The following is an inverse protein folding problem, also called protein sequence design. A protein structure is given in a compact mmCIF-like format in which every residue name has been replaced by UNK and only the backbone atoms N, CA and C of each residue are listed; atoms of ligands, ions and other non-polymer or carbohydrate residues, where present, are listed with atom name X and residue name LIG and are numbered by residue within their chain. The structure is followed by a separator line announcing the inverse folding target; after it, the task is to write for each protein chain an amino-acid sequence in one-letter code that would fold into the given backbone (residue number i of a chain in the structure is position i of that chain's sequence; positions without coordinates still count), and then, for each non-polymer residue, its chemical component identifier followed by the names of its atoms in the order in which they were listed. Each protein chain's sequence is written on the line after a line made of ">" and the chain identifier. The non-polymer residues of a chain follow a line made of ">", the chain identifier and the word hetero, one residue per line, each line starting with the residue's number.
data_IF_721702918928
#
_entry.id   IF_721702918928
#
_cell.length_a   1.000
_cell.length_b   1.000
_cell.length_c   1.000
_cell.angle_alpha   90.00
_cell.angle_beta   90.00
_cell.angle_gamma   90.00
#
_symmetry.space_group_name_H-M   'P 1'
#
loop_
_entity.id
_entity.type
_entity.pdbx_description
1 polymer ?
#
# COMPACT_ATOMS: atom_id res chain seq x y z
N UNK A 1 -33.07 59.41 -12.44
CA UNK A 1 -32.07 59.16 -11.46
C UNK A 1 -32.76 57.21 -12.25
N UNK A 2 -31.81 56.81 -13.40
CA UNK A 2 -31.87 56.07 -14.20
C UNK A 2 -31.51 54.47 -14.00
N UNK A 3 -32.08 53.53 -13.06
CA UNK A 3 -31.81 52.22 -12.65
C UNK A 3 -31.57 51.46 -14.50
N UNK A 4 -30.22 51.20 -14.33
CA UNK A 4 -29.71 50.13 -15.85
C UNK A 4 -29.47 48.56 -15.07
N UNK A 5 -30.19 47.61 -15.38
CA UNK A 5 -29.56 46.49 -15.18
C UNK A 5 -28.33 45.97 -15.44
N UNK A 6 -27.99 45.51 -14.67
CA UNK A 6 -25.92 45.40 -15.43
C UNK A 6 -26.57 43.24 -16.26
N UNK A 7 -26.12 43.30 -17.61
CA UNK A 7 -26.04 42.47 -18.63
C UNK A 7 -24.58 41.59 -18.00
N UNK A 8 -24.80 40.82 -17.68
CA UNK A 8 -23.63 39.62 -17.50
C UNK A 8 -23.59 38.84 -19.05
N UNK A 9 -22.16 39.05 -18.99
CA UNK A 9 -21.93 38.22 -20.98
C UNK A 9 -22.13 36.73 -21.08
N UNK A 10 -22.86 36.41 -21.99
CA UNK A 10 -23.03 34.52 -22.38
C UNK A 10 -21.39 33.96 -22.10
N UNK A 11 -21.93 32.55 -21.52
CA UNK A 11 -21.13 31.93 -21.40
C UNK A 11 -20.26 31.38 -23.15
N UNK A 12 -19.56 31.88 -23.27
CA UNK A 12 -19.00 30.66 -24.53
C UNK A 12 -18.70 29.70 -24.55
N UNK A 13 -19.24 29.09 -25.82
CA UNK A 13 -19.18 27.70 -25.52
C UNK A 13 -17.71 27.33 -26.20
N UNK A 14 -16.57 27.12 -25.34
CA UNK A 14 -15.58 26.02 -25.58
C UNK A 14 -15.97 24.60 -25.76
N UNK A 15 -15.97 24.29 -27.08
CA UNK A 15 -15.94 22.60 -27.14
C UNK A 15 -14.41 22.38 -26.40
N UNK A 16 -14.77 21.57 -25.59
CA UNK A 16 -13.23 20.18 -25.13
C UNK A 16 -13.34 18.94 -25.82
N UNK A 17 -12.56 19.11 -26.90
CA UNK A 17 -11.67 18.46 -27.73
C UNK A 17 -10.14 17.87 -26.92
N UNK A 18 -10.46 17.86 -25.68
CA UNK A 18 -9.51 17.31 -24.95
C UNK A 18 -9.86 15.62 -25.25
N UNK A 19 -8.41 14.98 -25.60
CA UNK A 19 -8.32 13.61 -25.69
C UNK A 19 -9.04 12.58 -24.54
N UNK A 20 -10.69 11.98 -24.80
CA UNK A 20 -11.03 11.07 -23.39
C UNK A 20 -9.70 9.80 -23.83
N UNK A 21 -9.26 9.99 -22.28
CA UNK A 21 -8.90 9.10 -21.89
C UNK A 21 -9.28 8.23 -21.65
N UNK A 22 -9.59 6.98 -22.75
CA UNK A 22 -10.68 5.43 -22.78
C UNK A 22 -9.78 4.86 -21.46
N UNK A 23 -10.14 5.02 -20.08
CA UNK A 23 -9.69 3.83 -18.77
C UNK A 23 -9.84 2.54 -19.46
N UNK A 24 -9.00 1.82 -19.96
CA UNK A 24 -9.76 0.55 -19.66
C UNK A 24 -9.16 -0.20 -18.40
N UNK A 25 -10.46 -0.49 -17.75
CA UNK A 25 -10.57 -1.56 -16.52
C UNK A 25 -9.51 -1.83 -16.52
N UNK A 26 -8.12 -2.21 -16.33
CA UNK A 26 -7.33 -3.05 -16.28
C UNK A 26 -7.21 -3.89 -15.14
N UNK A 27 -7.94 -5.46 -15.14
CA UNK A 27 -7.74 -6.42 -13.97
C UNK A 27 -6.90 -5.74 -12.91
N UNK A 28 -7.09 -5.60 -12.28
CA UNK A 28 -6.05 -5.16 -11.01
C UNK A 28 -5.80 -6.27 -10.36
N UNK A 29 -5.88 -8.01 -10.48
CA UNK A 29 -5.52 -9.19 -10.21
C UNK A 29 -5.02 -9.74 -11.06
N UNK A 30 -3.53 -10.28 -11.29
CA UNK A 30 -2.72 -10.69 -12.03
C UNK A 30 -3.20 -12.27 -11.59
N UNK A 31 -3.06 -13.32 -12.42
CA UNK A 31 -2.83 -14.66 -12.13
C UNK A 31 -1.78 -15.39 -11.82
N UNK A 32 -0.45 -14.27 -12.09
CA UNK A 32 0.80 -15.11 -12.11
C UNK A 32 1.45 -15.54 -10.57
N UNK A 33 0.68 -15.74 -9.69
CA UNK A 33 1.39 -16.39 -8.46
C UNK A 33 1.19 -17.70 -8.48
N UNK A 34 0.07 -18.30 -8.82
CA UNK A 34 -0.69 -19.43 -9.08
C UNK A 34 0.23 -20.50 -9.21
N UNK A 35 1.11 -20.05 -10.35
CA UNK A 35 1.54 -21.72 -11.29
C UNK A 35 3.50 -21.11 -10.61
N UNK A 36 3.40 -20.48 -9.27
CA UNK A 36 5.09 -21.30 -8.77
C UNK A 36 3.93 -22.56 -7.33
N UNK A 37 3.09 -22.72 -7.09
CA UNK A 37 3.26 -23.35 -5.74
C UNK A 37 2.56 -24.86 -6.33
N UNK A 38 1.88 -24.64 -7.56
CA UNK A 38 1.40 -25.88 -8.18
C UNK A 38 2.81 -27.55 -7.99
N UNK A 39 4.12 -26.83 -8.41
CA UNK A 39 4.66 -27.84 -9.10
C UNK A 39 5.56 -27.99 -7.81
N UNK A 40 5.80 -28.31 -6.70
CA UNK A 40 6.01 -28.85 -5.20
C UNK A 40 4.98 -29.66 -5.01
N UNK A 41 4.37 -30.01 -4.79
CA UNK A 41 2.99 -31.06 -4.05
C UNK A 41 3.24 -32.29 -4.98
N UNK A 42 3.58 -32.12 -5.95
CA UNK A 42 3.49 -33.65 -6.78
C UNK A 42 5.35 -34.72 -6.71
N UNK A 43 6.22 -33.80 -6.18
CA UNK A 43 7.57 -34.74 -5.99
C UNK A 43 7.39 -35.24 -4.39
N UNK A 44 6.67 -35.41 -3.53
CA UNK A 44 6.27 -36.00 -2.25
C UNK A 44 6.60 -37.48 -2.49
N UNK A 45 7.74 -38.08 -2.83
CA UNK A 45 7.59 -39.67 -3.08
C UNK A 45 8.76 -39.94 -2.33
N UNK A 46 8.59 -40.54 -1.03
CA UNK A 46 9.96 -41.04 -0.76
C UNK A 46 11.33 -41.29 -0.68
N UNK A 47 11.33 -40.88 0.41
CA UNK A 47 13.18 -40.28 0.88
C UNK A 47 12.95 -41.88 1.95
N UNK A 48 13.49 -42.50 2.14
CA UNK A 48 14.10 -43.78 2.88
C UNK A 48 15.38 -43.25 3.52
N UNK A 49 15.39 -43.09 4.90
CA UNK A 49 16.35 -42.07 5.65
C UNK A 49 17.41 -43.37 5.85
N UNK A 50 18.49 -43.48 5.37
CA UNK A 50 19.61 -44.39 5.64
C UNK A 50 20.23 -43.70 6.55
N UNK A 51 20.52 -44.50 7.66
CA UNK A 51 21.50 -43.89 8.73
C UNK A 51 22.98 -44.46 8.51
N UNK A 52 23.60 -43.02 7.78
CA UNK A 52 24.80 -43.59 7.32
C UNK A 52 25.64 -42.26 7.91
N UNK A 53 26.21 -41.78 9.61
CA UNK A 53 26.19 -40.80 9.34
C UNK A 53 28.24 -39.94 8.31
N UNK A 54 27.43 -39.03 7.99
CA UNK A 54 28.87 -38.37 7.27
C UNK A 54 29.34 -37.35 7.55
N UNK A 55 30.63 -37.12 7.70
CA UNK A 55 31.20 -36.09 8.82
C UNK A 55 31.11 -34.44 8.44
N UNK A 56 30.71 -33.87 9.45
CA UNK A 56 30.49 -32.46 9.49
C UNK A 56 31.55 -31.44 8.97
N UNK A 57 32.33 -32.36 8.35
CA UNK A 57 33.50 -31.45 7.22
C UNK A 57 32.89 -30.84 6.08
N UNK A 58 31.84 -31.03 5.54
CA UNK A 58 31.90 -30.04 3.87
C UNK A 58 30.85 -29.47 4.10
N UNK A 59 30.11 -29.01 5.06
CA UNK A 59 29.44 -27.91 5.29
C UNK A 59 29.82 -26.56 6.34
N UNK A 60 31.29 -26.94 6.48
CA UNK A 60 31.85 -25.34 6.51
C UNK A 60 32.75 -25.21 5.17
N UNK A 61 33.03 -25.63 4.42
CA UNK A 61 33.71 -25.73 3.21
C UNK A 61 32.21 -24.76 2.14
N UNK A 62 31.27 -24.70 2.41
CA UNK A 62 30.54 -24.16 1.58
C UNK A 62 29.85 -22.71 2.14
N UNK A 63 30.11 -22.69 3.68
CA UNK A 63 29.60 -21.65 3.91
C UNK A 63 30.95 -20.76 3.89
N UNK A 64 32.28 -21.21 4.09
CA UNK A 64 33.34 -20.19 3.54
C UNK A 64 33.61 -19.62 2.22
N UNK A 65 32.73 -20.54 0.96
CA UNK A 65 33.06 -20.47 -0.33
C UNK A 65 31.58 -18.99 -0.40
N UNK A 66 30.67 -19.64 0.18
CA UNK A 66 29.88 -18.76 0.25
C UNK A 66 30.37 -16.78 0.81
N UNK A 67 31.35 -17.01 1.96
CA UNK A 67 31.69 -15.62 2.63
C UNK A 67 32.54 -15.30 1.92
N UNK A 68 33.53 -15.95 0.93
CA UNK A 68 34.61 -15.54 0.23
C UNK A 68 33.86 -15.06 -1.46
N UNK A 69 32.54 -15.43 -1.60
CA UNK A 69 32.04 -15.28 -3.14
C UNK A 69 31.31 -13.72 -2.44
N UNK A 70 31.06 -13.05 -1.37
CA UNK A 70 30.30 -12.07 -1.07
C UNK A 70 31.56 -11.24 -0.90
N UNK A 71 32.50 -11.57 -0.07
CA UNK A 71 33.85 -10.41 0.00
C UNK A 71 34.27 -10.05 -1.31
N UNK A 72 34.28 -11.29 -2.31
CA UNK A 72 35.13 -10.89 -3.46
C UNK A 72 33.30 -9.79 -4.70
N UNK A 73 32.40 -10.08 -4.32
CA UNK A 73 31.52 -8.73 -4.87
C UNK A 73 31.61 -7.06 -4.23
N UNK A 74 32.22 -7.69 -3.24
CA UNK A 74 32.59 -6.01 -2.25
C UNK A 74 33.83 -5.01 -2.94
N UNK A 75 34.78 -5.82 -3.76
CA UNK A 75 35.66 -5.08 -4.50
C UNK A 75 36.08 -3.95 -5.63
N UNK A 76 34.36 -3.84 -6.13
CA UNK A 76 34.53 -2.69 -7.00
C UNK A 76 33.88 -1.63 -5.85
N UNK A 77 35.40 -0.82 -5.28
CA UNK A 77 34.57 0.56 -5.00
C UNK A 77 34.24 1.16 -6.10
N UNK A 78 32.82 1.56 -5.93
CA UNK A 78 32.32 2.76 -7.25
C UNK A 78 32.98 3.69 -6.87
N UNK A 79 33.67 4.45 -7.70
CA UNK A 79 34.25 5.86 -8.24
C UNK A 79 32.83 6.81 -7.58
N UNK A 80 33.13 7.25 -6.56
CA UNK A 80 31.96 8.69 -6.54
C UNK A 80 31.92 9.86 -7.24
N UNK A 81 33.30 10.02 -7.42
CA UNK A 81 33.86 11.91 -7.77
C UNK A 81 33.16 11.66 -9.33
N UNK A 82 32.54 10.44 -10.28
CA UNK A 82 32.36 11.20 -11.56
C UNK A 82 30.60 11.10 -11.61
N UNK A 83 30.20 10.76 -10.51
CA UNK A 83 28.59 10.71 -10.25
C UNK A 83 28.95 12.33 -9.48
N UNK A 84 29.41 12.91 -8.90
CA UNK A 84 29.46 14.06 -8.08
C UNK A 84 29.54 15.22 -9.34
N UNK A 85 30.67 14.96 -10.04
CA UNK A 85 30.47 16.12 -11.15
C UNK A 85 29.53 16.42 -12.23
N UNK A 86 28.42 15.57 -12.27
CA UNK A 86 27.17 15.74 -12.40
C UNK A 86 26.08 15.70 -11.97
N UNK A 87 26.40 15.97 -10.59
CA UNK A 87 25.37 16.76 -9.72
C UNK A 87 25.40 18.54 -9.55
N UNK A 88 24.29 18.97 -9.54
CA UNK A 88 23.97 20.01 -9.97
C UNK A 88 23.14 20.12 -8.43
N UNK A 89 23.02 21.54 -8.38
CA UNK A 89 22.26 22.07 -6.79
C UNK A 89 20.82 20.97 -6.42
N UNK A 90 20.13 21.69 -7.92
CA UNK A 90 18.68 20.64 -7.68
C UNK A 90 18.83 19.07 -7.46
N UNK A 91 19.97 18.14 -7.91
CA UNK A 91 20.22 16.95 -8.21
C UNK A 91 20.52 16.74 -6.19
N UNK A 92 21.55 17.51 -5.72
CA UNK A 92 21.67 17.10 -4.26
C UNK A 92 20.05 17.78 -3.34
N UNK A 93 19.40 18.54 -3.69
CA UNK A 93 18.26 18.96 -3.06
C UNK A 93 17.47 17.15 -3.02
N UNK A 94 17.32 16.79 -4.34
CA UNK A 94 16.41 16.11 -4.68
C UNK A 94 17.26 14.54 -3.56
N UNK A 95 18.42 14.78 -3.67
CA UNK A 95 18.71 13.21 -2.35
C UNK A 95 18.88 13.81 -1.45
N UNK A 96 18.62 15.18 -0.47
CA UNK A 96 18.34 15.66 0.99
C UNK A 96 16.68 15.27 1.22
N UNK A 97 16.12 15.61 0.06
CA UNK A 97 14.88 15.20 0.07
C UNK A 97 14.26 13.48 0.61
N UNK A 98 14.89 12.77 -0.40
CA UNK A 98 14.79 11.04 -0.08
C UNK A 98 15.70 11.15 0.95
N UNK A 99 16.98 11.35 1.32
CA UNK A 99 17.51 10.66 2.21
C UNK A 99 17.68 11.20 3.49
N UNK A 100 17.33 12.26 3.89
CA UNK A 100 16.30 13.13 5.02
C UNK A 100 15.11 12.87 5.24
N UNK A 101 14.46 12.96 4.95
CA UNK A 101 12.50 12.76 5.10
C UNK A 101 12.25 11.97 4.99
N UNK A 102 13.17 10.71 3.70
CA UNK A 102 12.26 9.65 3.39
C UNK A 102 11.19 9.87 2.55
N UNK A 103 11.22 10.69 2.01
CA UNK A 103 10.37 10.88 0.26
C UNK A 103 10.10 10.30 -0.55
N UNK A 104 9.38 9.35 -0.70
CA UNK A 104 9.71 7.86 -2.02
C UNK A 104 8.34 8.60 -3.04
N UNK A 105 7.54 9.41 -2.92
CA UNK A 105 6.35 9.84 -3.89
C UNK A 105 7.35 11.07 -4.42
N UNK A 106 6.68 11.30 -5.95
CA UNK A 106 7.17 12.45 -6.79
C UNK A 106 6.86 14.08 -5.78
N UNK A 107 5.06 13.96 -5.41
CA UNK A 107 4.54 14.87 -4.69
C UNK A 107 5.00 15.09 -3.60
N UNK A 108 5.86 14.32 -3.03
CA UNK A 108 6.34 14.93 -1.53
C UNK A 108 7.75 15.31 -2.19
N UNK A 109 8.31 14.80 -2.58
CA UNK A 109 9.74 15.57 -3.29
C UNK A 109 9.83 16.97 -3.67
N UNK A 110 8.72 16.72 -4.54
CA UNK A 110 8.40 18.40 -4.96
C UNK A 110 7.95 19.12 -4.29
N UNK A 111 6.99 18.91 -3.23
CA UNK A 111 6.37 20.07 -1.99
C UNK A 111 7.69 20.59 -1.66
N UNK A 112 8.82 19.17 -0.97
CA UNK A 112 9.85 19.77 0.04
C UNK A 112 11.25 20.78 -0.66
N UNK A 113 11.16 20.32 -2.04
CA UNK A 113 11.77 21.23 -2.76
C UNK A 113 11.31 22.51 -3.09
N UNK A 114 10.38 22.92 -3.77
CA UNK A 114 9.75 23.95 -3.62
C UNK A 114 9.56 24.58 -2.23
N UNK A 115 9.22 24.56 -1.13
CA UNK A 115 8.84 25.09 -0.15
C UNK A 115 10.68 25.68 0.30
N UNK A 116 11.89 24.72 -0.18
CA UNK A 116 13.40 25.26 -0.06
C UNK A 116 13.68 26.68 -1.11
N UNK A 117 12.81 26.28 -2.31
CA UNK A 117 13.25 26.55 -3.53
C UNK A 117 12.59 26.83 -4.58
N UNK A 118 11.29 28.20 -4.44
CA UNK A 118 10.40 28.04 -5.64
C UNK A 118 10.46 28.75 -7.05
N UNK A 119 11.67 28.55 -6.91
CA UNK A 119 12.30 28.76 -8.57
C UNK A 119 12.33 27.64 -9.06
N UNK A 120 12.25 26.36 -8.85
CA UNK A 120 12.12 25.25 -9.44
C UNK A 120 10.53 24.44 -9.49
N UNK A 121 10.54 24.50 -11.50
CA UNK A 121 9.44 24.08 -12.10
C UNK A 121 9.17 22.16 -11.60
N UNK A 122 7.82 22.44 -11.74
CA UNK A 122 7.64 20.69 -11.49
C UNK A 122 8.11 20.00 -12.71
N UNK A 123 8.47 20.82 -13.97
CA UNK A 123 9.16 20.04 -15.07
C UNK A 123 10.34 19.77 -15.16
N UNK A 124 11.52 20.85 -14.47
CA UNK A 124 12.68 20.56 -13.72
C UNK A 124 13.23 19.60 -12.85
N UNK A 125 12.22 19.44 -11.98
CA UNK A 125 12.34 18.40 -10.73
C UNK A 125 12.06 16.86 -11.60
N UNK A 126 10.79 17.06 -11.72
CA UNK A 126 10.80 15.66 -13.07
C UNK A 126 12.10 15.10 -13.90
N UNK A 127 12.51 16.40 -14.22
CA UNK A 127 13.73 16.09 -15.41
C UNK A 127 14.63 15.14 -14.98
N UNK A 128 15.15 16.38 -13.88
CA UNK A 128 16.45 15.43 -13.06
C UNK A 128 16.05 14.36 -12.11
N UNK A 129 14.59 14.01 -11.78
CA UNK A 129 14.97 12.53 -11.00
C UNK A 129 14.96 11.66 -12.47
N UNK A 130 14.82 12.00 -13.59
CA UNK A 130 14.72 11.19 -14.58
C UNK A 130 16.31 11.03 -15.03
N UNK A 131 16.54 11.83 -14.85
CA UNK A 131 18.51 11.74 -15.32
C UNK A 131 19.09 10.90 -14.02
N UNK A 132 18.69 11.10 -12.72
CA UNK A 132 19.53 10.70 -12.09
C UNK A 132 19.22 9.10 -11.63
N UNK A 133 17.92 9.15 -12.22
CA UNK A 133 17.53 7.37 -12.09
C UNK A 133 18.05 6.55 -13.30
N UNK A 134 18.48 7.52 -14.23
CA UNK A 134 19.44 6.80 -15.45
C UNK A 134 20.70 6.50 -14.81
N UNK A 135 21.30 7.62 -14.24
CA UNK A 135 23.05 7.42 -13.88
C UNK A 135 22.64 6.31 -12.86
N UNK A 136 21.39 5.23 -12.15
CA UNK A 136 21.43 4.45 -10.85
C UNK A 136 21.76 5.40 -9.59
N UNK A 137 21.85 6.47 -10.23
CA UNK A 137 21.82 7.48 -8.48
C UNK A 137 20.48 6.83 -7.50
N UNK A 138 19.10 6.95 -8.46
CA UNK A 138 17.89 6.81 -7.76
C UNK A 138 17.34 5.41 -8.52
N UNK A 139 16.58 4.02 -7.38
CA UNK A 139 15.92 3.42 -8.10
C UNK A 139 14.44 4.12 -8.15
N UNK A 140 13.84 3.53 -9.40
CA UNK A 140 12.34 3.75 -9.59
C UNK A 140 11.65 2.65 -9.37
N UNK A 141 10.45 2.49 -8.61
CA UNK A 141 9.53 1.41 -8.82
C UNK A 141 7.78 1.83 -9.54
N UNK A 142 7.33 0.95 -9.81
CA UNK A 142 5.39 1.40 -10.26
C UNK A 142 4.85 0.16 -9.24
N UNK A 143 4.54 1.50 -8.79
CA UNK A 143 3.17 0.91 -7.79
C UNK A 143 1.78 0.73 -8.17
N UNK A 144 1.12 -0.15 -8.26
CA UNK A 144 -0.21 -0.21 -8.64
C UNK A 144 -0.99 0.29 -7.40
N UNK A 145 -1.90 1.42 -7.65
CA UNK A 145 -2.61 2.03 -6.18
C UNK A 145 -4.09 2.06 -6.76
N UNK A 146 -4.96 1.99 -5.88
CA UNK A 146 -6.26 2.34 -6.03
C UNK A 146 -6.89 3.87 -7.25
N UNK A 147 -5.78 4.86 -6.95
CA UNK A 147 -5.52 6.25 -7.47
C UNK A 147 -5.02 5.88 -9.13
N UNK A 148 -4.15 4.68 -9.18
CA UNK A 148 -3.56 4.70 -10.35
C UNK A 148 -2.26 4.18 -10.18
N UNK A 149 -1.38 4.44 -11.35
CA UNK A 149 0.07 3.91 -11.18
C UNK A 149 0.89 5.02 -10.52
N UNK A 150 1.45 4.59 -9.35
CA UNK A 150 2.32 5.67 -8.40
C UNK A 150 4.11 5.18 -8.69
N UNK A 151 4.56 6.53 -9.09
CA UNK A 151 5.92 5.93 -9.22
C UNK A 151 6.48 6.65 -8.07
N UNK A 152 7.63 5.28 -7.20
CA UNK A 152 8.13 5.49 -5.71
C UNK A 152 9.35 5.58 -6.26
N UNK A 153 10.45 6.11 -5.42
CA UNK A 153 11.97 6.42 -5.26
C UNK A 153 12.46 6.48 -4.27
N UNK A 154 13.63 5.53 -4.38
CA UNK A 154 14.17 5.49 -3.02
C UNK A 154 15.87 5.54 -3.41
N UNK A 155 17.04 6.19 -2.78
CA UNK A 155 18.66 6.09 -3.21
C UNK A 155 18.98 4.76 -3.28
N UNK A 156 19.52 4.25 -4.36
CA UNK A 156 20.37 3.32 -4.62
C UNK A 156 21.32 3.03 -3.68
N UNK A 157 22.19 2.04 -4.14
CA UNK A 157 23.46 1.87 -3.06
C UNK A 157 24.31 3.25 -3.28
N UNK A 158 24.47 3.85 -5.03
CA UNK A 158 25.55 4.99 -5.16
C UNK A 158 24.85 6.26 -4.43
N UNK A 159 23.25 6.40 -5.07
CA UNK A 159 22.91 7.33 -4.16
C UNK A 159 22.73 7.20 -2.78
N UNK A 160 22.69 6.45 -2.20
CA UNK A 160 23.20 6.34 -0.41
C UNK A 160 24.14 6.59 -0.23
N UNK A 161 25.04 6.26 -0.33
CA UNK A 161 26.98 6.91 -0.43
C UNK A 161 27.09 8.22 -0.80
N UNK A 162 26.35 7.99 -2.14
CA UNK A 162 26.62 10.30 -2.21
C UNK A 162 26.11 10.74 -1.11
N UNK A 163 24.84 10.26 -0.68
CA UNK A 163 24.16 11.46 0.45
C UNK A 163 25.05 11.11 1.76
N UNK A 164 25.56 10.07 1.83
CA UNK A 164 26.39 10.26 3.32
C UNK A 164 27.56 10.83 3.42
N UNK A 165 28.19 10.58 1.48
CA UNK A 165 29.39 11.96 2.06
C UNK A 165 29.55 13.15 1.82
N UNK A 166 28.27 13.46 1.51
CA UNK A 166 27.53 14.94 0.91
C UNK A 166 26.97 15.59 2.70
N UNK A 167 26.21 14.50 3.14
CA UNK A 167 25.76 15.44 4.18
C UNK A 167 26.22 14.25 5.91
N UNK A 168 27.27 13.25 5.78
CA UNK A 168 28.17 13.22 6.89
C UNK A 168 26.97 12.05 7.37
N UNK A 169 25.84 11.59 7.06
CA UNK A 169 25.12 10.91 7.62
C UNK A 169 24.25 9.75 6.58
N UNK A 170 23.90 9.02 7.62
CA UNK A 170 22.88 7.97 7.06
C UNK A 170 21.90 8.27 6.41
N UNK A 171 21.39 8.46 5.37
CA UNK A 171 19.78 8.01 4.70
C UNK A 171 18.65 7.30 5.85
N UNK A 172 17.78 7.78 6.06
CA UNK A 172 16.69 7.45 7.03
C UNK A 172 15.95 6.31 5.82
N UNK A 173 15.36 5.95 6.61
CA UNK A 173 14.38 4.50 5.75
C UNK A 173 13.38 5.58 4.82
N UNK A 174 13.40 4.81 3.75
CA UNK A 174 12.02 5.61 2.80
C UNK A 174 10.91 4.96 3.40
N UNK A 175 10.27 5.83 2.96
CA UNK A 175 8.36 5.82 3.12
C UNK A 175 8.29 4.56 2.69
N UNK A 176 8.75 3.78 1.19
CA UNK A 176 8.47 2.65 0.47
C UNK A 176 9.08 1.72 1.36
N UNK A 177 10.21 1.67 2.01
CA UNK A 177 10.85 0.68 2.55
C UNK A 177 10.29 0.39 4.49
N UNK A 178 9.41 1.83 4.81
CA UNK A 178 8.65 1.97 5.95
C UNK A 178 7.27 0.79 5.72
N UNK A 179 6.36 1.07 4.74
CA UNK A 179 5.61 0.57 4.01
C UNK A 179 5.41 -0.35 3.86
N UNK A 180 6.57 -1.35 3.20
CA UNK A 180 7.40 -2.66 3.33
C UNK A 180 7.22 -3.63 4.41
N UNK A 181 8.11 -2.52 5.68
CA UNK A 181 8.50 -3.38 6.92
C UNK A 181 6.91 -3.39 7.45
N UNK A 182 5.92 -2.60 7.37
CA UNK A 182 4.69 -2.48 8.05
C UNK A 182 3.55 -3.79 7.14
N UNK A 183 3.46 -3.58 6.23
CA UNK A 183 2.97 -4.58 5.70
C UNK A 183 2.96 -5.37 4.69
N UNK A 184 4.52 -5.93 4.30
CA UNK A 184 4.93 -6.94 3.74
C UNK A 184 4.66 -6.94 2.45
N UNK A 185 4.24 -6.05 1.65
CA UNK A 185 3.18 -5.75 0.13
C UNK A 185 3.78 -3.95 0.10
N UNK A 186 4.16 -3.70 -1.04
CA UNK A 186 4.14 -2.13 -1.70
C UNK A 186 2.50 -1.96 -1.87
N UNK A 187 2.06 -2.84 -3.17
CA UNK A 187 0.85 -2.13 -3.68
C UNK A 187 -0.51 -2.52 -2.47
N UNK A 188 -0.49 -3.00 -1.61
CA UNK A 188 -0.81 -3.04 -0.20
C UNK A 188 -1.13 -2.23 1.17
N UNK A 189 0.23 -2.09 0.78
CA UNK A 189 0.74 -0.98 1.63
C UNK A 189 0.54 0.53 1.54
N UNK A 190 0.83 0.51 0.01
CA UNK A 190 0.12 2.23 -0.58
C UNK A 190 -1.39 2.15 -0.46
N UNK A 191 -2.15 0.92 -0.43
CA UNK A 191 -3.53 0.82 -0.74
C UNK A 191 -4.48 1.69 0.51
N UNK A 192 -3.94 0.82 1.66
CA UNK A 192 -3.93 1.47 3.11
C UNK A 192 -3.51 2.70 3.15
N UNK A 193 -2.42 3.43 3.23
CA UNK A 193 -2.07 4.81 3.13
C UNK A 193 -2.81 5.85 2.27
N UNK A 194 -3.49 5.48 1.43
CA UNK A 194 -4.41 5.89 0.33
C UNK A 194 -5.48 6.36 0.79
N UNK A 195 -6.29 4.93 1.28
CA UNK A 195 -7.62 5.36 2.94
C UNK A 195 -7.31 5.56 3.85
N UNK A 196 -6.16 5.44 4.21
CA UNK A 196 -5.93 6.31 5.86
C UNK A 196 -5.94 7.38 5.67
N UNK A 197 -5.42 8.23 4.51
CA UNK A 197 -5.46 9.56 4.42
C UNK A 197 -6.57 9.96 4.02
N UNK A 198 -7.63 9.43 3.19
CA UNK A 198 -8.66 9.92 2.86
C UNK A 198 -10.09 9.73 4.21
N UNK A 199 -9.93 9.01 4.95
CA UNK A 199 -10.11 8.83 6.41
C UNK A 199 -9.77 9.95 6.74
N UNK A 200 -8.11 10.29 7.17
CA UNK A 200 -8.32 11.43 7.94
C UNK A 200 -8.76 12.97 7.29
N UNK A 201 -8.45 12.96 5.85
CA UNK A 201 -9.29 13.95 5.29
C UNK A 201 -11.23 14.29 5.48
N UNK A 202 -11.36 13.31 5.46
CA UNK A 202 -13.12 13.07 5.94
C UNK A 202 -13.28 13.87 7.09
N UNK A 203 -13.23 14.51 7.95
CA UNK A 203 -13.14 14.91 9.19
C UNK A 203 -14.22 14.63 10.45
N UNK A 204 -14.44 12.98 9.89
CA UNK A 204 -15.07 12.55 10.95
C UNK A 204 -14.48 11.79 12.09
N UNK A 205 -13.54 11.42 11.94
CA UNK A 205 -12.41 10.38 12.76
C UNK A 205 -11.09 11.79 13.54
N UNK A 206 -11.09 11.90 15.06
CA UNK A 206 -10.20 12.48 15.46
C UNK A 206 -8.80 11.62 15.56
N UNK A 207 -8.52 10.32 15.13
CA UNK A 207 -7.14 9.62 14.94
C UNK A 207 -7.34 8.76 13.57
N UNK A 208 -6.64 8.58 12.77
CA UNK A 208 -6.70 7.52 12.09
C UNK A 208 -4.99 6.79 11.89
N UNK A 209 -5.13 5.82 12.54
CA UNK A 209 -3.62 4.90 12.68
C UNK A 209 -3.49 3.79 11.60
N UNK A 210 -2.60 3.98 10.46
CA UNK A 210 -2.11 2.77 9.21
C UNK A 210 -0.83 2.05 9.49
N UNK A 211 -0.39 2.45 10.81
CA UNK A 211 1.13 1.78 11.47
C UNK A 211 0.96 0.97 13.14
N UNK A 212 -0.21 -0.29 12.50
CA UNK A 212 -0.52 -0.81 14.03
C UNK A 212 0.46 -2.61 13.95
N UNK A 213 0.95 -2.60 13.71
CA UNK A 213 1.86 -4.09 13.23
C UNK A 213 2.77 -4.15 14.95
N UNK A 214 3.55 -3.17 15.13
CA UNK A 214 3.93 -3.08 16.47
C UNK A 214 2.61 -3.26 17.68
N UNK A 215 1.34 -3.04 17.54
CA UNK A 215 0.50 -2.97 18.63
C UNK A 215 -0.69 -3.75 17.99
N UNK A 216 -0.64 -5.47 18.34
CA UNK A 216 -1.31 -5.90 17.91
C UNK A 216 -2.32 -6.11 18.78
N UNK A 217 -3.89 -6.48 18.25
CA UNK A 217 -4.87 -6.57 19.78
C UNK A 217 -5.12 -7.92 19.84
N UNK A 218 -4.53 -8.42 21.23
CA UNK A 218 -4.29 -9.61 21.73
C UNK A 218 -6.49 -10.02 22.10
N UNK A 219 -6.37 -10.99 21.12
CA UNK A 219 -7.84 -11.85 21.50
C UNK A 219 -8.00 -12.85 22.31
N UNK A 220 -6.85 -13.96 21.93
CA UNK A 220 -6.26 -14.59 23.39
C UNK A 220 -4.52 -15.66 23.46
N UNK A 221 -4.45 -16.24 24.14
CA UNK A 221 -2.64 -16.52 24.16
C UNK A 221 -2.73 -16.84 22.56
N UNK A 222 -1.39 -16.28 21.97
CA UNK A 222 -0.79 -16.58 20.91
C UNK A 222 -1.73 -16.60 19.81
N UNK A 223 -2.92 -15.85 19.67
CA UNK A 223 -3.95 -15.34 19.02
C UNK A 223 -3.89 -13.47 19.31
N UNK A 224 -3.50 -13.07 18.08
CA UNK A 224 -3.80 -11.83 17.98
C UNK A 224 -4.33 -11.53 16.93
N UNK A 225 -5.02 -9.94 16.49
CA UNK A 225 -5.46 -9.33 14.89
C UNK A 225 -4.53 -7.81 15.59
N UNK A 226 -4.19 -7.52 13.97
CA UNK A 226 -3.83 -6.63 13.17
C UNK A 226 -4.45 -5.87 12.42
N UNK A 227 -5.65 -5.21 12.68
CA UNK A 227 -6.21 -4.15 11.11
C UNK A 227 -4.93 -3.43 10.52
N UNK A 228 -5.52 -3.26 9.55
CA UNK A 228 -4.72 -2.37 8.43
C UNK A 228 -5.02 -1.32 9.22
N UNK A 229 -6.23 -0.89 9.28
CA UNK A 229 -6.75 1.08 9.90
C UNK A 229 -7.41 1.11 11.06
N UNK A 230 -6.90 1.94 11.96
CA UNK A 230 -7.94 2.27 13.35
C UNK A 230 -8.28 3.44 13.15
N UNK A 231 -9.62 3.56 13.21
CA UNK A 231 -10.04 4.90 13.56
C UNK A 231 -10.76 5.21 14.41
N UNK A 232 -10.20 6.61 15.35
CA UNK A 232 -11.31 6.72 16.47
C UNK A 232 -11.96 8.21 16.52
N UNK A 233 -13.48 7.70 16.38
CA UNK A 233 -14.27 9.14 16.31
C UNK A 233 -13.95 9.95 17.32
N UNK A 234 -15.21 11.50 17.36
CA UNK A 234 -14.74 11.93 18.01
C UNK A 234 -16.10 11.64 19.42
N UNK A 235 -16.24 10.25 19.50
CA UNK A 235 -17.34 9.90 20.39
C UNK A 235 -16.33 8.76 21.37
N UNK A 236 -14.67 8.64 21.05
CA UNK A 236 -14.02 7.92 21.22
C UNK A 236 -14.32 6.31 20.92
N UNK A 237 -15.38 6.38 19.76
CA UNK A 237 -15.58 4.95 19.42
C UNK A 237 -14.44 4.19 18.18
N UNK A 238 -14.03 3.24 18.69
CA UNK A 238 -12.87 2.44 17.95
C UNK A 238 -13.45 2.07 16.62
N UNK A 239 -13.18 2.16 15.10
CA UNK A 239 -13.41 1.18 14.52
C UNK A 239 -12.51 1.05 13.26
N UNK A 240 -12.32 -0.42 13.19
CA UNK A 240 -11.48 -1.54 12.41
C UNK A 240 -12.00 -1.31 10.59
N UNK A 241 -10.65 -1.24 9.71
CA UNK A 241 -10.64 -1.36 8.22
C UNK A 241 -9.67 -2.22 8.12
N UNK A 242 -10.19 -2.94 7.07
CA UNK A 242 -9.46 -4.35 6.45
C UNK A 242 -9.20 -3.70 5.02
N UNK A 243 -7.94 -3.59 4.11
CA UNK A 243 -7.95 -2.87 2.79
C UNK A 243 -7.57 -4.57 2.13
N UNK A 244 -8.50 -4.53 1.26
CA UNK A 244 -8.01 -6.27 0.52
C UNK A 244 -8.29 -6.07 -0.86
N UNK A 245 -7.25 -6.28 -1.40
CA UNK A 245 -6.77 -6.62 -2.91
C UNK A 245 -7.12 -7.96 -3.11
N UNK A 246 -7.98 -8.97 -2.36
CA UNK A 246 -8.09 -10.46 -3.19
C UNK A 246 -7.29 -11.35 -3.60
N UNK A 247 -5.97 -10.99 -2.60
CA UNK A 247 -5.02 -12.08 -2.83
C UNK A 247 -4.63 -12.83 -1.85
N UNK A 248 -5.56 -13.92 -1.23
CA UNK A 248 -5.33 -14.73 -0.35
C UNK A 248 -6.67 -15.94 -0.71
N UNK A 249 -5.82 -17.04 -0.19
CA UNK A 249 -7.42 -17.88 -0.17
C UNK A 249 -8.60 -17.97 0.54
N UNK A 250 -9.16 -18.85 0.28
CA UNK A 250 -11.22 -18.83 1.37
C UNK A 250 -10.85 -18.72 2.48
N UNK A 251 -9.28 -19.64 2.74
CA UNK A 251 -9.62 -20.58 4.51
C UNK A 251 -8.62 -19.16 5.28
N UNK A 252 -7.16 -18.57 4.46
CA UNK A 252 -7.22 -17.20 5.07
C UNK A 252 -8.30 -15.77 5.66
N UNK A 253 -8.50 -15.78 4.28
CA UNK A 253 -9.73 -14.77 4.51
C UNK A 253 -10.95 -15.40 5.68
N UNK A 254 -11.55 -16.55 5.79
CA UNK A 254 -12.22 -16.84 6.96
C UNK A 254 -11.39 -16.58 7.98
N UNK A 255 -10.27 -16.93 8.43
CA UNK A 255 -9.13 -16.95 9.76
C UNK A 255 -9.15 -15.30 10.03
N UNK A 256 -9.12 -14.22 8.96
CA UNK A 256 -9.14 -13.17 9.12
C UNK A 256 -10.26 -12.48 9.84
N UNK A 257 -11.73 -13.11 9.08
CA UNK A 257 -13.14 -12.50 9.18
C UNK A 257 -12.99 -13.28 10.93
N UNK A 258 -13.31 -14.29 11.24
CA UNK A 258 -12.72 -15.19 12.42
C UNK A 258 -11.76 -13.86 13.79
N UNK A 259 -11.06 -13.29 13.27
CA UNK A 259 -10.36 -13.20 14.49
C UNK A 259 -11.06 -11.40 14.53
N UNK A 260 -11.39 -10.78 13.28
CA UNK A 260 -11.86 -9.37 13.43
C UNK A 260 -13.42 -9.58 14.57
N UNK A 261 -14.09 -11.21 14.37
CA UNK A 261 -15.40 -10.90 15.18
C UNK A 261 -14.84 -11.22 17.03
N UNK A 262 -13.66 -11.30 17.06
CA UNK A 262 -13.52 -11.55 18.01
C UNK A 262 -13.21 -10.31 18.42
N UNK A 263 -13.25 -9.10 17.93
CA UNK A 263 -12.54 -7.75 18.28
C UNK A 263 -13.79 -6.64 18.32
N UNK A 264 -14.37 -7.04 17.00
CA UNK A 264 -15.64 -6.05 16.94
C UNK A 264 -16.61 -7.05 16.34
N UNK A 265 -18.23 -6.10 16.71
CA UNK A 265 -19.55 -6.64 15.84
C UNK A 265 -19.44 -5.84 14.12
N UNK A 266 -18.68 -4.91 13.90
CA UNK A 266 -18.81 -4.42 12.85
C UNK A 266 -17.61 -4.96 11.82
N UNK A 267 -17.64 -5.43 10.75
CA UNK A 267 -16.59 -5.66 9.91
C UNK A 267 -16.34 -4.67 8.79
N UNK A 268 -15.81 -3.88 8.55
CA UNK A 268 -15.57 -2.73 7.45
C UNK A 268 -14.40 -3.54 6.68
N UNK A 269 -14.81 -3.57 5.35
CA UNK A 269 -13.81 -3.59 4.19
C UNK A 269 -13.76 -2.81 3.24
N UNK A 270 -12.86 -1.86 2.61
CA UNK A 270 -12.43 -1.19 1.87
C UNK A 270 -11.70 -2.09 0.69
N UNK A 271 -11.67 -1.65 -0.42
CA UNK A 271 -11.49 -2.63 -1.51
C UNK A 271 -11.25 -1.72 -2.73
N UNK A 272 -9.76 -2.15 -3.65
CA UNK A 272 -9.43 -1.14 -4.67
C UNK A 272 -10.90 -0.85 -5.41
N UNK A 273 -11.35 -1.51 -5.97
CA UNK A 273 -12.41 -1.33 -7.40
C UNK A 273 -13.60 -2.74 -6.91
N UNK A 274 -14.61 -2.53 -7.67
CA UNK A 274 -15.91 -2.70 -8.17
C UNK A 274 -16.19 -4.41 -8.27
N UNK A 275 -14.88 -4.99 -8.86
CA UNK A 275 -14.27 -5.95 -8.96
C UNK A 275 -14.19 -6.79 -7.92
N UNK A 276 -12.87 -6.47 -7.28
CA UNK A 276 -12.56 -6.74 -5.98
C UNK A 276 -13.64 -6.56 -5.12
N UNK A 277 -14.93 -5.81 -4.65
CA UNK A 277 -15.93 -5.71 -4.32
C UNK A 277 -16.99 -6.55 -4.56
N UNK A 278 -17.06 -7.17 -5.43
CA UNK A 278 -18.08 -8.17 -6.21
C UNK A 278 -17.05 -9.98 -5.36
N UNK A 279 -15.89 -9.86 -5.41
CA UNK A 279 -14.93 -11.36 -5.49
C UNK A 279 -15.19 -11.07 -3.60
N UNK A 280 -15.21 -10.12 -2.83
CA UNK A 280 -14.95 -10.06 -1.52
C UNK A 280 -16.08 -10.20 -1.15
N UNK A 281 -17.33 -9.83 -1.89
CA UNK A 281 -18.77 -10.25 -1.13
C UNK A 281 -19.25 -11.93 -1.47
N UNK A 282 -18.70 -12.78 -2.66
CA UNK A 282 -18.98 -13.82 -2.83
C UNK A 282 -18.04 -14.52 -1.12
N UNK A 283 -17.08 -14.26 -1.05
CA UNK A 283 -15.87 -14.71 -0.22
C UNK A 283 -16.60 -14.53 1.21
N UNK A 284 -17.37 -13.74 1.46
CA UNK A 284 -18.36 -13.22 2.62
C UNK A 284 -19.58 -13.99 2.50
N UNK A 285 -20.08 -14.15 1.87
CA UNK A 285 -20.98 -15.24 1.64
C UNK A 285 -20.97 -16.62 2.04
N UNK A 286 -19.42 -17.02 0.77
CA UNK A 286 -19.29 -18.25 1.70
C UNK A 286 -18.80 -18.62 3.24
N UNK A 287 -18.45 -18.07 3.72
CA UNK A 287 -17.75 -17.64 5.06
C UNK A 287 -19.24 -17.36 5.88
N UNK A 288 -20.15 -16.65 5.79
CA UNK A 288 -21.23 -17.12 6.36
C UNK A 288 -22.19 -18.25 6.31
N UNK A 289 -22.03 -19.02 5.66
CA UNK A 289 -22.48 -20.16 5.15
C UNK A 289 -21.43 -21.36 6.04
N UNK A 290 -20.51 -21.06 5.83
CA UNK A 290 -19.88 -21.84 6.72
C UNK A 290 -19.18 -22.03 7.98
N UNK A 291 -20.00 -20.69 8.52
CA UNK A 291 -19.76 -20.19 9.92
C UNK A 291 -21.07 -20.74 10.67
N UNK A 292 -22.24 -20.43 10.18
CA UNK A 292 -23.78 -20.89 10.42
C UNK A 292 -24.08 -19.33 10.91
N UNK A 293 -25.42 -18.52 10.32
CA UNK A 293 -26.17 -17.51 10.33
C UNK A 293 -25.74 -17.15 12.14
N UNK A 294 -26.65 -18.67 12.96
CA UNK A 294 -26.76 -18.33 14.15
C UNK A 294 -25.65 -17.59 15.26
N UNK A 295 -24.46 -17.84 14.78
CA UNK A 295 -23.22 -17.18 15.56
C UNK A 295 -23.10 -16.09 14.87
N UNK A 296 -23.97 -15.17 14.12
CA UNK A 296 -23.83 -13.85 13.45
C UNK A 296 -24.83 -13.19 13.94
N UNK A 297 -25.82 -13.18 14.81
CA UNK A 297 -26.54 -12.29 14.76
C UNK A 297 -26.39 -11.29 15.46
N UNK A 298 -25.09 -10.77 16.08
CA UNK A 298 -24.85 -9.27 16.27
C UNK A 298 -23.77 -8.63 15.20
N UNK A 299 -23.58 -9.32 13.86
CA UNK A 299 -22.40 -8.78 13.53
C UNK A 299 -22.91 -8.11 12.51
N UNK A 300 -22.23 -6.77 11.86
CA UNK A 300 -22.48 -5.90 10.18
C UNK A 300 -21.00 -5.93 9.55
N UNK A 301 -21.77 -6.48 8.69
CA UNK A 301 -19.85 -6.50 7.50
C UNK A 301 -20.65 -5.81 6.13
N UNK A 302 -19.36 -5.15 6.19
CA UNK A 302 -19.57 -3.73 5.36
C UNK A 302 -18.30 -3.79 4.00
N UNK A 303 -18.91 -3.06 2.93
CA UNK A 303 -17.92 -3.48 2.14
C UNK A 303 -18.01 -1.92 1.38
N UNK A 304 -16.77 -1.34 0.82
CA UNK A 304 -17.09 -0.43 -0.04
C UNK A 304 -15.38 -0.31 -1.08
N UNK A 305 -15.81 0.50 -2.17
CA UNK A 305 -14.60 0.70 -3.00
C UNK A 305 -13.87 2.00 -2.80
N UNK A 306 -12.63 2.46 -2.30
CA UNK A 306 -11.78 3.48 -2.74
C UNK A 306 -12.45 4.45 -3.33
N UNK A 307 -12.74 4.53 -4.49
CA UNK A 307 -13.31 5.50 -5.30
C UNK A 307 -15.08 6.21 -4.71
N UNK A 308 -15.37 5.04 -3.75
CA UNK A 308 -16.79 5.77 -2.94
C UNK A 308 -16.79 6.61 -1.40
N UNK A 309 -15.24 6.09 -0.71
CA UNK A 309 -15.11 6.93 0.64
C UNK A 309 -15.40 8.53 0.74
N UNK A 310 -14.64 9.15 -0.15
CA UNK A 310 -15.13 10.73 -0.29
C UNK A 310 -15.46 11.26 1.05
N UNK A 311 -16.44 12.35 1.10
CA UNK A 311 -17.09 13.42 2.70
C UNK A 311 -18.37 12.38 3.30
N UNK A 312 -17.72 11.38 3.41
CA UNK A 312 -18.95 10.06 3.64
C UNK A 312 -18.93 9.75 5.15
N UNK A 313 -19.51 9.70 5.92
CA UNK A 313 -19.56 9.22 7.55
C UNK A 313 -19.34 8.01 7.47
N UNK A 314 -18.47 7.07 7.62
CA UNK A 314 -19.07 6.17 7.13
C UNK A 314 -19.67 4.81 8.51
N UNK A 315 -19.71 5.65 9.70
CA UNK A 315 -20.32 4.78 10.64
C UNK A 315 -21.66 4.54 10.17
N UNK A 316 -22.32 5.50 9.39
CA UNK A 316 -23.65 4.80 8.88
C UNK A 316 -23.95 4.21 8.06
N UNK A 317 -24.92 3.15 8.10
CA UNK A 317 -24.80 1.59 6.87
C UNK A 317 -25.16 2.25 5.12
N UNK A 318 -25.79 3.43 5.51
CA UNK A 318 -26.42 4.03 3.75
C UNK A 318 -25.49 4.79 3.12
N UNK A 319 -24.12 4.73 3.65
CA UNK A 319 -22.80 5.08 3.13
C UNK A 319 -21.86 3.98 2.60
N UNK A 320 -21.98 2.91 3.05
CA UNK A 320 -21.83 1.70 2.48
C UNK A 320 -22.50 0.63 1.11
N UNK A 321 -21.63 0.67 0.42
CA UNK A 321 -22.10 0.26 -1.28
C UNK A 321 -22.87 -1.11 -0.76
N UNK A 322 -22.43 -2.37 -0.07
CA UNK A 322 -23.00 -3.40 0.17
C UNK A 322 -22.60 -3.73 1.94
N UNK A 323 -23.77 -4.37 2.71
CA UNK A 323 -23.96 -4.03 3.81
C UNK A 323 -24.82 -5.41 4.10
N UNK A 324 -23.91 -6.43 5.10
CA UNK A 324 -24.52 -7.44 5.51
C UNK A 324 -25.07 -7.69 6.95
N UNK A 325 -26.44 -8.25 7.58
CA UNK A 325 -26.84 -8.22 8.53
C UNK A 325 -27.35 -9.47 8.71
N UNK A 326 -26.18 -10.87 8.75
CA UNK A 326 -26.87 -12.27 8.62
C UNK A 326 -27.54 -12.59 9.39
N UNK A 327 -27.79 -11.99 10.68
CA UNK A 327 -28.87 -12.28 12.21
C UNK A 327 -30.17 -11.59 11.73
N UNK A 328 -30.03 -10.45 10.99
CA UNK A 328 -31.59 -9.77 10.14
C UNK A 328 -32.23 -10.09 8.99
N UNK A 329 -31.02 -10.37 8.03
CA UNK A 329 -31.28 -10.31 6.23
C UNK A 329 -30.81 -11.49 5.44
N UNK A 330 -30.08 -12.35 6.79
CA UNK A 330 -29.86 -13.26 6.03
C UNK A 330 -28.15 -13.24 5.28
N UNK A 331 -27.82 -14.04 4.48
CA UNK A 331 -26.66 -13.89 3.78
C UNK A 331 -26.42 -13.11 2.48
N UNK A 332 -27.88 -12.44 2.02
CA UNK A 332 -27.96 -11.68 0.81
C UNK A 332 -27.36 -10.39 1.54
N UNK A 333 -26.48 -9.32 0.70
CA UNK A 333 -26.62 -8.01 1.13
C UNK A 333 -27.49 -7.01 0.65
N UNK A 334 -27.54 -6.25 1.64
CA UNK A 334 -28.42 -4.88 1.14
C UNK A 334 -27.74 -4.17 0.36
N UNK A 335 -27.76 -3.32 -0.91
CA UNK A 335 -27.06 -2.59 -1.37
C UNK A 335 -27.77 -1.40 -1.18
N UNK A 336 -26.69 0.02 -1.03
CA UNK A 336 -27.13 1.31 -0.81
C UNK A 336 -26.64 2.26 -2.70
N UNK A 337 -27.85 2.61 -3.14
CA UNK A 337 -27.44 2.89 -3.66
C UNK A 337 -26.97 4.57 -3.77
#
# INVERSE_FOLDING_TARGET
>A
MSDRPMQFPEKSNYADNGPQIVMEETDFCDPVEERVMGKIAEKGAKLQINPKATPVTESRKVIEQKKARKTRSMKHMIDLKDYEKKMDELSWMILDAIGTKGHSTYLDIEADITEKDATYTQGKIRSTITILSSLGVINKEVVKTPKGALNVHQLSTVGTRLYQEKYGQSAVMSEMDQIMAEHDNCTHGYGIKIVAEMLRESGFYKSVSDRNRKNPIKIKEGISYIPDIICIDNNDVKSYYEYECVNHTQTNFNGKCNKMCSVTSVLNFIVPNRTCADKIRGEIGKWIENRGEGSLKNVTIRINTVSQLGEKNLQENKNWKYVFEPGKKGKEPYVNF
#
